data_IF_916344611810
#
_entry.id   IF_916344611810
#
_cell.length_a   1.000
_cell.length_b   1.000
_cell.length_c   1.000
_cell.angle_alpha   90.00
_cell.angle_beta   90.00
_cell.angle_gamma   90.00
#
_symmetry.space_group_name_H-M   'P 1'
#
loop_
_entity.id
_entity.type
_entity.pdbx_description
1 polymer ?
#
# COMPACT_ATOMS: atom_id res chain seq x y z
N UNK A 1 5.23 26.19 17.23
CA UNK A 1 5.35 25.29 16.40
C UNK A 1 5.44 25.51 14.80
N UNK A 2 6.76 25.46 14.15
CA UNK A 2 7.03 25.68 12.81
C UNK A 2 6.97 24.24 11.92
N UNK A 3 6.81 23.83 10.82
CA UNK A 3 7.05 22.68 10.03
C UNK A 3 6.48 22.53 8.38
N UNK A 4 6.97 21.76 7.73
CA UNK A 4 7.19 21.21 6.63
C UNK A 4 5.89 20.78 6.40
N UNK A 5 4.86 20.70 5.46
CA UNK A 5 3.85 20.05 5.18
C UNK A 5 4.30 20.12 3.36
N UNK A 6 4.45 18.64 2.98
CA UNK A 6 4.60 18.35 1.69
C UNK A 6 3.15 17.69 1.19
N UNK A 7 3.11 18.50 -0.12
CA UNK A 7 1.39 18.23 -0.78
C UNK A 7 2.02 17.26 -1.71
N UNK A 8 1.58 16.43 -1.76
CA UNK A 8 1.53 15.32 -2.68
C UNK A 8 0.72 15.46 -4.37
N UNK A 9 1.01 15.10 -4.97
CA UNK A 9 0.23 15.40 -6.69
C UNK A 9 -0.35 15.04 -6.36
N UNK A 10 -0.62 13.64 -6.33
CA UNK A 10 -1.98 12.67 -6.55
C UNK A 10 -2.33 12.05 -5.06
N UNK A 11 -3.89 11.83 -5.80
CA UNK A 11 -4.62 11.24 -5.16
C UNK A 11 -4.19 10.22 -4.25
N UNK A 12 -4.38 9.89 -2.46
CA UNK A 12 -3.47 8.85 -2.18
C UNK A 12 -2.43 8.17 -2.37
N UNK A 13 -1.23 9.16 -2.57
CA UNK A 13 -0.08 8.72 -3.00
C UNK A 13 0.42 8.65 -0.79
N UNK A 14 0.20 9.41 0.44
CA UNK A 14 0.53 8.88 1.33
C UNK A 14 -0.24 7.22 1.48
N UNK A 15 -1.71 7.24 1.44
CA UNK A 15 -2.19 5.99 1.82
C UNK A 15 -1.23 5.03 0.94
N UNK A 16 -0.83 4.74 0.04
CA UNK A 16 -0.31 4.19 -0.84
C UNK A 16 1.46 3.88 -0.51
N UNK A 17 2.15 5.04 -0.18
CA UNK A 17 3.04 4.66 0.61
C UNK A 17 3.03 4.09 1.82
N UNK A 18 2.25 4.48 2.68
CA UNK A 18 1.91 3.61 4.68
C UNK A 18 1.49 2.47 4.08
N UNK A 19 0.75 1.86 3.24
CA UNK A 19 0.59 0.61 2.93
C UNK A 19 1.85 -0.56 2.41
N UNK A 20 2.85 -0.02 2.24
CA UNK A 20 3.95 -0.54 1.72
C UNK A 20 4.25 -0.74 -0.04
N UNK A 21 3.76 0.27 -0.62
CA UNK A 21 3.97 0.22 -1.99
C UNK A 21 4.79 0.89 -2.45
N UNK A 22 6.42 0.61 -1.71
CA UNK A 22 7.69 1.05 -2.09
C UNK A 22 8.76 -0.31 -2.33
N UNK A 23 9.64 -0.29 -2.63
CA UNK A 23 11.11 -1.69 -2.88
C UNK A 23 11.25 -1.45 -2.00
N UNK A 24 11.41 -0.76 -0.38
CA UNK A 24 12.41 -1.60 0.52
C UNK A 24 11.53 -1.62 1.40
N UNK A 25 9.93 -1.67 1.59
CA UNK A 25 9.13 -1.25 2.95
C UNK A 25 8.14 -2.69 2.68
N UNK A 26 7.52 -3.22 4.23
CA UNK A 26 6.12 -3.37 4.55
C UNK A 26 5.51 -2.24 4.97
N UNK A 27 4.08 -2.78 4.80
CA UNK A 27 2.72 -1.27 5.42
C UNK A 27 3.57 -0.84 6.94
N UNK A 28 3.09 -0.24 6.73
CA UNK A 28 3.51 0.81 7.76
C UNK A 28 5.11 1.51 8.12
N UNK A 29 5.46 1.08 7.21
CA UNK A 29 7.24 1.26 7.18
C UNK A 29 7.69 0.75 8.01
N UNK A 30 7.10 -0.74 8.07
CA UNK A 30 8.44 -1.66 8.59
C UNK A 30 9.37 -2.20 7.58
N UNK A 31 10.48 -1.79 7.89
CA UNK A 31 11.76 -2.32 6.79
C UNK A 31 11.56 -3.84 6.61
N UNK A 32 12.51 -4.27 5.67
CA UNK A 32 12.64 -6.06 5.31
C UNK A 32 13.21 -6.41 6.23
N UNK A 33 13.17 -7.08 7.12
CA UNK A 33 13.80 -7.63 8.37
C UNK A 33 13.00 -8.53 8.95
N UNK A 34 13.64 -9.50 9.66
CA UNK A 34 12.96 -10.69 10.04
C UNK A 34 11.73 -10.82 10.62
N UNK A 35 11.91 -9.77 11.95
CA UNK A 35 11.34 -9.13 13.27
C UNK A 35 9.94 -8.31 12.14
N UNK A 36 10.12 -7.75 11.41
CA UNK A 36 9.12 -7.01 9.91
C UNK A 36 8.48 -7.89 9.73
N UNK A 37 8.63 -9.33 9.18
CA UNK A 37 8.09 -10.20 8.48
C UNK A 37 7.36 -11.34 9.24
N UNK A 38 7.81 -11.46 10.90
CA UNK A 38 7.79 -12.24 11.88
C UNK A 38 6.16 -11.10 12.39
N UNK A 39 6.28 -9.91 12.20
CA UNK A 39 4.82 -9.14 12.79
C UNK A 39 4.07 -9.30 11.52
N UNK A 40 4.41 -9.28 10.28
CA UNK A 40 3.19 -9.24 9.34
C UNK A 40 2.92 -10.52 8.80
N UNK A 41 3.53 -11.76 9.40
CA UNK A 41 3.01 -12.98 9.09
C UNK A 41 1.80 -13.16 10.25
N UNK A 42 2.37 -12.94 11.64
CA UNK A 42 1.16 -12.54 12.41
C UNK A 42 -0.06 -11.84 11.93
N UNK A 43 -0.15 -10.67 11.81
CA UNK A 43 -1.38 -10.27 11.71
C UNK A 43 -2.09 -10.84 9.95
N UNK A 44 -1.24 -11.24 9.43
CA UNK A 44 -2.13 -11.95 8.22
C UNK A 44 -2.65 -13.06 8.33
N UNK A 45 -2.27 -13.66 10.04
CA UNK A 45 -2.21 -15.01 10.41
C UNK A 45 -1.87 -16.05 9.27
N UNK A 46 -0.61 -15.54 8.36
CA UNK A 46 -0.12 -16.49 7.73
C UNK A 46 1.27 -17.41 7.82
N UNK A 47 2.16 -18.17 7.65
CA UNK A 47 3.21 -19.01 7.74
C UNK A 47 4.30 -18.57 7.36
N UNK A 48 5.38 -18.18 8.24
CA UNK A 48 5.96 -17.34 7.90
C UNK A 48 7.08 -17.97 7.20
N UNK A 49 7.35 -19.26 7.25
CA UNK A 49 8.41 -20.02 6.36
C UNK A 49 7.50 -20.11 4.82
N UNK A 50 6.24 -20.41 5.03
CA UNK A 50 5.29 -20.08 3.06
C UNK A 50 6.27 -18.66 2.91
N UNK A 51 5.95 -17.94 3.56
CA UNK A 51 6.12 -16.20 3.11
C UNK A 51 7.74 -16.26 2.74
N UNK A 52 8.73 -17.13 3.34
CA UNK A 52 10.13 -17.04 2.58
C UNK A 52 10.01 -17.87 1.46
N UNK A 53 9.45 -19.08 0.89
CA UNK A 53 9.11 -19.74 0.27
C UNK A 53 8.69 -19.13 -1.04
N UNK A 54 8.19 -17.94 -0.97
CA UNK A 54 8.00 -17.10 -2.08
C UNK A 54 9.05 -15.93 -2.62
N UNK A 55 10.04 -16.45 -1.56
CA UNK A 55 11.40 -15.59 -2.71
C UNK A 55 12.80 -16.51 -2.62
N UNK A 56 13.04 -15.75 -3.65
CA UNK A 56 14.88 -16.32 -3.94
C UNK A 56 15.93 -16.23 -3.30
N UNK A 57 16.90 -17.14 -2.49
CA UNK A 57 17.82 -17.51 -2.03
C UNK A 57 18.94 -16.84 -3.11
N UNK A 58 19.59 -16.01 -2.74
CA UNK A 58 21.19 -15.81 -3.37
C UNK A 58 22.26 -15.97 -2.62
N UNK A 59 23.55 -16.63 -3.58
CA UNK A 59 24.85 -16.55 -3.09
C UNK A 59 25.45 -15.04 -2.78
N UNK A 60 25.95 -14.67 -2.01
CA UNK A 60 26.62 -13.79 -1.82
C UNK A 60 28.25 -14.27 -2.36
N UNK A 61 29.09 -12.75 -2.84
CA UNK A 61 30.46 -13.25 -2.78
C UNK A 61 31.50 -13.94 -2.36
N UNK A 62 31.60 -14.15 -0.96
CA UNK A 62 31.87 -15.13 -0.03
C UNK A 62 31.48 -16.27 -0.09
N UNK A 63 30.07 -16.96 -0.76
CA UNK A 63 29.50 -17.76 -1.20
C UNK A 63 28.14 -18.19 0.29
N UNK A 64 27.82 -17.09 1.07
CA UNK A 64 27.47 -17.52 2.34
C UNK A 64 25.60 -16.94 1.40
N UNK A 65 24.44 -17.50 2.40
CA UNK A 65 23.18 -17.25 1.44
C UNK A 65 22.84 -16.33 1.91
N UNK A 66 22.15 -15.53 1.03
CA UNK A 66 21.11 -14.45 1.19
C UNK A 66 19.44 -14.44 0.76
N UNK A 67 18.60 -14.37 1.52
CA UNK A 67 17.78 -14.13 1.31
C UNK A 67 16.91 -12.86 0.82
N UNK A 68 16.29 -13.20 0.01
CA UNK A 68 15.95 -11.96 -1.36
C UNK A 68 14.74 -11.64 -1.10
N UNK A 69 14.06 -12.00 0.52
CA UNK A 69 13.09 -11.90 1.48
C UNK A 69 13.14 -10.44 2.16
N UNK A 70 14.85 -10.57 2.58
CA UNK A 70 15.06 -9.52 3.56
C UNK A 70 16.15 -8.02 2.92
N UNK A 71 15.63 -8.25 1.44
CA UNK A 71 16.50 -7.19 0.29
C UNK A 71 16.02 -6.52 -0.46
N UNK A 72 16.15 -4.54 -0.23
CA UNK A 72 15.37 -4.01 -1.21
C UNK A 72 15.41 -4.60 -2.19
N UNK A 73 13.96 -4.25 -3.11
CA UNK A 73 13.49 -4.54 -4.48
C UNK A 73 14.49 -3.72 -5.56
N UNK A 74 13.92 -3.71 -6.64
CA UNK A 74 14.46 -3.10 -8.01
C UNK A 74 13.21 -1.52 -7.49
N UNK A 75 13.80 -0.10 -7.59
CA UNK A 75 13.30 0.95 -6.64
C UNK A 75 12.53 1.80 -8.56
N UNK A 76 11.04 2.16 -8.25
CA UNK A 76 10.14 2.38 -9.45
C UNK A 76 11.49 3.32 -10.44
N UNK A 77 12.47 4.08 -9.97
CA UNK A 77 13.37 5.19 -10.32
C UNK A 77 14.14 3.58 -11.33
N UNK A 78 14.31 2.72 -11.60
CA UNK A 78 15.45 1.93 -11.48
C UNK A 78 14.65 0.99 -12.03
N UNK A 79 13.38 0.70 -12.57
CA UNK A 79 12.58 -0.35 -13.21
C UNK A 79 13.39 -1.19 -14.69
N UNK A 80 13.39 -0.14 -15.47
CA UNK A 80 14.42 -0.17 -17.14
C UNK A 80 15.53 -0.70 -16.38
N UNK A 81 16.36 -0.49 -15.76
CA UNK A 81 17.65 -1.44 -15.56
C UNK A 81 17.19 -2.53 -15.03
N UNK A 82 16.73 -2.93 -14.44
CA UNK A 82 15.79 -4.56 -13.59
C UNK A 82 15.37 -5.10 -15.04
N UNK A 83 15.32 -4.70 -16.46
CA UNK A 83 15.17 -5.22 -17.17
C UNK A 83 16.28 -5.35 -18.09
N UNK A 84 17.49 -4.70 -18.45
CA UNK A 84 18.13 -3.85 -19.71
C UNK A 84 19.33 -4.22 -18.94
N UNK A 85 19.76 -3.93 -17.64
CA UNK A 85 20.94 -4.22 -17.03
C UNK A 85 21.25 -5.42 -16.71
N UNK A 86 22.62 -5.96 -16.65
CA UNK A 86 23.11 -7.41 -15.94
C UNK A 86 22.54 -7.65 -14.52
N UNK A 87 22.31 -8.50 -14.08
CA UNK A 87 21.08 -8.82 -12.75
C UNK A 87 22.94 -8.93 -11.64
N UNK A 88 23.82 -9.09 -12.19
CA UNK A 88 24.75 -9.16 -11.42
C UNK A 88 25.16 -7.80 -10.80
N UNK A 89 24.74 -6.26 -11.27
CA UNK A 89 25.15 -5.28 -10.84
C UNK A 89 23.76 -4.76 -10.41
N UNK A 90 22.46 -5.54 -10.53
CA UNK A 90 21.48 -5.42 -9.57
C UNK A 90 20.86 -5.75 -8.49
N UNK A 91 21.69 -6.97 -8.06
CA UNK A 91 21.54 -7.63 -6.78
C UNK A 91 20.78 -8.61 -6.73
N UNK A 92 19.95 -9.09 -8.19
CA UNK A 92 19.00 -9.81 -7.92
C UNK A 92 19.44 -11.21 -8.74
N UNK A 93 18.42 -12.43 -8.48
CA UNK A 93 18.64 -13.58 -9.01
C UNK A 93 18.48 -13.46 -10.18
N UNK A 94 17.28 -12.85 -10.96
CA UNK A 94 17.12 -12.29 -12.39
C UNK A 94 16.87 -11.14 -13.12
N UNK A 95 17.01 -10.78 -13.99
CA UNK A 95 16.10 -9.94 -14.11
C UNK A 95 14.74 -9.76 -14.23
N UNK A 96 14.18 -8.54 -14.30
CA UNK A 96 12.97 -8.17 -14.96
C UNK A 96 12.34 -8.78 -15.89
N UNK A 97 11.38 -10.17 -15.70
CA UNK A 97 10.65 -10.62 -16.95
C UNK A 97 9.32 -10.42 -17.06
N UNK A 98 8.51 -10.37 -16.14
CA UNK A 98 7.43 -9.85 -16.02
C UNK A 98 7.05 -8.09 -15.28
N UNK A 99 6.25 -7.34 -15.73
CA UNK A 99 5.49 -6.53 -15.30
C UNK A 99 4.40 -5.92 -15.03
N UNK A 100 3.34 -5.72 -13.80
CA UNK A 100 2.02 -5.02 -13.84
C UNK A 100 2.10 -3.59 -13.55
N UNK A 101 1.97 -2.78 -14.39
CA UNK A 101 1.68 -1.40 -14.41
C UNK A 101 0.10 -1.50 -14.09
N UNK A 102 0.30 -0.81 -12.41
CA UNK A 102 -1.23 -0.89 -11.71
C UNK A 102 -1.74 0.75 -11.47
N UNK A 103 -2.53 1.24 -12.10
CA UNK A 103 -2.85 2.67 -12.15
C UNK A 103 -1.48 3.54 -12.39
N UNK A 104 -0.23 3.08 -13.05
CA UNK A 104 0.76 3.82 -13.01
C UNK A 104 1.18 4.44 -14.95
N UNK A 105 1.07 5.36 -15.78
CA UNK A 105 1.69 5.46 -16.76
C UNK A 105 3.20 6.17 -16.43
N UNK A 106 4.51 5.38 -17.13
CA UNK A 106 5.61 5.65 -17.22
C UNK A 106 6.15 6.62 -18.24
N UNK A 107 5.19 7.69 -18.56
CA UNK A 107 6.27 8.16 -19.66
C UNK A 107 5.94 9.43 -19.06
N UNK A 108 6.35 9.80 -17.73
CA UNK A 108 6.26 10.81 -16.56
C UNK A 108 7.45 10.67 -16.24
N UNK A 109 8.29 9.42 -16.79
CA UNK A 109 9.75 9.13 -16.23
C UNK A 109 10.65 9.00 -17.36
N UNK A 110 12.16 9.65 -16.92
CA UNK A 110 12.77 9.76 -17.92
C UNK A 110 13.72 8.89 -18.54
N UNK A 111 13.91 8.35 -19.95
CA UNK A 111 14.57 7.57 -20.63
C UNK A 111 13.59 6.67 -21.25
N UNK A 112 12.88 8.06 -22.29
CA UNK A 112 11.89 6.95 -23.21
C UNK A 112 12.18 5.65 -23.84
N UNK A 113 13.04 6.24 -24.42
CA UNK A 113 13.77 5.01 -25.94
C UNK A 113 14.24 3.78 -25.00
N UNK A 114 14.82 3.98 -23.94
CA UNK A 114 15.47 2.47 -22.55
C UNK A 114 14.22 1.90 -22.53
N UNK A 115 12.62 2.95 -21.91
CA UNK A 115 11.83 1.95 -21.41
C UNK A 115 10.94 1.54 -22.78
N UNK A 116 10.74 2.08 -24.02
CA UNK A 116 10.55 1.10 -24.65
C UNK A 116 11.06 0.09 -25.23
N UNK A 117 12.29 -0.18 -25.26
CA UNK A 117 13.51 -1.61 -25.37
C UNK A 117 13.33 -2.39 -23.88
N UNK A 118 13.18 -1.73 -22.92
CA UNK A 118 12.89 -2.55 -21.50
C UNK A 118 11.33 -3.77 -21.84
N UNK A 119 10.37 -2.46 -21.90
CA UNK A 119 9.64 -3.23 -22.15
C UNK A 119 9.28 -4.45 -23.50
N UNK A 120 9.64 -3.87 -24.65
CA UNK A 120 9.95 -5.13 -25.92
C UNK A 120 10.99 -6.25 -25.41
N UNK A 121 11.41 -6.74 -24.05
CA UNK A 121 12.27 -7.59 -23.42
C UNK A 121 11.27 -7.96 -22.58
N UNK A 122 10.09 -7.65 -21.95
CA UNK A 122 9.70 -8.72 -20.86
C UNK A 122 8.83 -9.64 -21.94
N UNK A 123 8.56 -10.81 -20.85
CA UNK A 123 7.85 -12.34 -21.41
C UNK A 123 6.01 -11.63 -21.25
N UNK A 124 6.25 -10.77 -19.78
CA UNK A 124 4.34 -10.34 -19.74
C UNK A 124 4.43 -9.29 -19.43
N UNK A 125 3.48 -8.69 -20.05
CA UNK A 125 3.18 -7.05 -19.51
C UNK A 125 1.50 -6.89 -19.32
N UNK A 126 1.06 -6.73 -18.09
CA UNK A 126 -0.16 -6.46 -17.77
C UNK A 126 0.01 -4.99 -17.39
N UNK A 127 -1.32 -4.45 -17.96
CA UNK A 127 -1.55 -3.11 -17.86
C UNK A 127 -2.98 -2.64 -16.88
N UNK A 128 -3.09 -2.55 -15.84
CA UNK A 128 -4.45 -2.19 -15.11
C UNK A 128 -4.48 -0.47 -14.82
N UNK A 129 -5.52 -0.39 -15.68
CA UNK A 129 -6.14 0.92 -15.17
C UNK A 129 -7.54 1.53 -15.88
N UNK A 130 -8.11 2.39 -15.70
CA UNK A 130 -9.13 2.72 -15.96
C UNK A 130 -9.07 3.32 -17.57
N UNK A 131 -7.77 4.03 -18.13
CA UNK A 131 -8.05 4.20 -19.57
C UNK A 131 -6.68 3.56 -19.95
N UNK A 132 -6.89 3.08 -21.52
CA UNK A 132 -5.53 2.95 -22.05
C UNK A 132 -4.94 4.32 -22.15
N UNK A 133 -3.77 3.89 -21.18
CA UNK A 133 -2.74 5.29 -21.18
C UNK A 133 -1.34 4.67 -22.00
N UNK A 134 -0.49 5.51 -21.80
CA UNK A 134 0.61 5.31 -22.37
C UNK A 134 1.69 4.31 -22.45
N UNK A 135 1.16 3.66 -21.23
CA UNK A 135 1.80 2.09 -21.52
C UNK A 135 1.31 1.31 -21.86
N UNK A 136 0.18 0.77 -22.47
CA UNK A 136 -0.63 -0.06 -23.11
C UNK A 136 0.28 0.36 -24.17
N UNK A 137 0.58 1.30 -24.91
CA UNK A 137 1.10 1.54 -26.05
C UNK A 137 2.94 2.15 -26.82
N UNK A 138 3.13 2.11 -25.35
CA UNK A 138 4.87 2.40 -25.57
C UNK A 138 5.46 1.06 -26.03
N UNK A 139 4.69 0.37 -26.95
CA UNK A 139 5.80 -0.82 -27.32
C UNK A 139 5.22 -1.15 -28.44
N UNK A 140 6.23 -1.64 -28.80
CA UNK A 140 5.71 -2.81 -30.56
C UNK A 140 5.58 -4.43 -30.31
N UNK A 141 5.12 -4.67 -29.10
CA UNK A 141 4.77 -5.98 -28.76
C UNK A 141 3.66 -6.28 -29.41
N UNK A 142 3.80 -7.79 -29.80
CA UNK A 142 2.26 -8.52 -30.86
C UNK A 142 1.87 -9.16 -29.50
N UNK A 143 2.29 -9.82 -28.47
CA UNK A 143 2.02 -10.98 -27.47
C UNK A 143 2.28 -10.44 -25.87
N UNK A 144 1.74 -11.33 -25.52
CA UNK A 144 2.25 -10.98 -24.12
C UNK A 144 1.92 -9.69 -22.88
N UNK A 145 0.99 -8.76 -23.99
CA UNK A 145 0.50 -7.52 -23.24
C UNK A 145 -1.33 -8.00 -22.98
N UNK A 146 -1.38 -7.28 -22.01
CA UNK A 146 -2.77 -7.87 -21.67
C UNK A 146 -3.45 -6.25 -20.89
N UNK A 147 -4.48 -5.89 -21.00
CA UNK A 147 -5.06 -4.21 -20.44
C UNK A 147 -6.42 -5.14 -20.07
N UNK A 148 -6.03 -4.66 -18.74
CA UNK A 148 -7.29 -4.94 -17.28
C UNK A 148 -7.85 -3.56 -17.26
N UNK A 149 -9.42 -3.54 -17.68
CA UNK A 149 -9.95 -1.96 -17.26
C UNK A 149 -10.05 -2.42 -15.32
N UNK A 150 -10.04 -1.51 -15.04
CA UNK A 150 -10.20 -1.68 -13.19
C UNK A 150 -11.22 0.01 -13.54
N UNK A 151 -12.05 0.28 -11.83
CA UNK A 151 -12.54 1.33 -11.89
C UNK A 151 -12.04 2.82 -11.46
N UNK A 152 -12.68 3.59 -11.80
CA UNK A 152 -12.46 5.09 -11.28
C UNK A 152 -12.80 5.30 -10.13
N UNK A 153 -12.62 6.45 -9.15
CA UNK A 153 -12.61 6.23 -7.76
C UNK A 153 -13.91 6.62 -7.51
N UNK A 154 -15.10 7.35 -8.74
CA UNK A 154 -16.30 7.12 -8.52
C UNK A 154 -17.42 5.74 -8.36
N UNK A 155 -16.29 4.75 -8.94
CA UNK A 155 -17.17 3.31 -8.98
C UNK A 155 -17.15 2.46 -8.14
N UNK A 156 -16.16 3.08 -7.05
CA UNK A 156 -15.89 2.09 -5.92
C UNK A 156 -16.00 2.64 -4.96
N UNK A 157 -15.51 2.38 -3.39
CA UNK A 157 -15.45 2.42 -2.04
C UNK A 157 -13.93 2.40 -1.12
N UNK A 158 -13.87 3.06 -0.41
CA UNK A 158 -12.57 2.85 0.47
C UNK A 158 -12.07 3.91 0.69
N UNK A 159 -10.99 3.59 1.65
CA UNK A 159 -10.52 4.49 2.22
C UNK A 159 -9.20 5.46 1.61
N UNK A 160 -8.99 6.43 1.64
CA UNK A 160 -7.79 7.56 0.87
C UNK A 160 -7.29 8.32 2.28
N UNK A 161 -5.80 8.11 2.21
CA UNK A 161 -5.26 9.48 2.85
C UNK A 161 -4.59 10.54 2.70
N UNK A 162 -5.28 11.56 2.91
CA UNK A 162 -4.63 13.12 2.53
C UNK A 162 -3.29 13.41 2.84
N UNK A 163 -2.41 14.15 2.75
CA UNK A 163 -0.97 14.34 2.51
C UNK A 163 -0.46 14.81 4.14
N UNK A 164 -1.55 15.26 4.62
CA UNK A 164 -1.60 15.48 5.85
C UNK A 164 -2.24 14.16 6.97
N UNK A 165 -2.25 13.58 6.52
CA UNK A 165 -2.48 11.84 7.23
C UNK A 165 -3.60 11.69 7.19
N UNK A 166 -4.63 12.93 7.58
CA UNK A 166 -6.35 12.52 7.07
C UNK A 166 -6.44 11.06 6.72
N UNK A 167 -7.41 9.86 6.90
CA UNK A 167 -7.43 9.37 6.46
C UNK A 167 -9.31 9.57 5.80
N UNK A 168 -9.51 9.48 5.33
CA UNK A 168 -11.05 9.58 4.20
C UNK A 168 -11.93 8.53 4.12
N UNK A 169 -13.20 8.39 4.35
CA UNK A 169 -14.23 7.01 3.45
C UNK A 169 -14.79 7.83 2.34
N UNK A 170 -14.83 6.84 1.06
CA UNK A 170 -15.66 7.52 -0.17
C UNK A 170 -16.63 6.32 -0.30
N UNK A 171 -17.70 6.84 -0.70
CA UNK A 171 -18.58 5.57 -1.08
C UNK A 171 -18.82 5.43 -2.21
N UNK A 172 -18.65 4.55 -2.56
CA UNK A 172 -19.39 4.27 -4.68
C UNK A 172 -20.40 5.69 -4.35
N UNK A 173 -20.31 6.29 -6.16
CA UNK A 173 -21.26 6.71 -6.45
C UNK A 173 -21.92 6.22 -7.74
N UNK A 174 -21.35 5.49 -8.66
CA UNK A 174 -21.66 5.00 -9.90
C UNK A 174 -21.18 3.52 -9.81
N UNK A 175 -22.07 3.36 -10.78
CA UNK A 175 -21.52 1.67 -10.61
C UNK A 175 -20.50 1.36 -11.78
N UNK A 176 -19.41 0.72 -11.68
CA UNK A 176 -18.93 0.20 -12.94
C UNK A 176 -18.94 0.37 -14.29
N UNK A 177 -18.36 0.91 -15.18
CA UNK A 177 -18.61 0.88 -16.47
C UNK A 177 -18.21 -0.67 -17.68
N UNK A 178 -18.75 -0.98 -18.20
CA UNK A 178 -18.24 -2.36 -19.08
C UNK A 178 -18.07 -3.06 -18.55
N UNK A 179 -16.97 -3.40 -18.80
CA UNK A 179 -16.25 -5.17 -18.04
C UNK A 179 -14.92 -4.72 -17.08
N UNK A 180 -15.18 -3.37 -16.59
CA UNK A 180 -14.17 -2.74 -15.49
C UNK A 180 -14.51 -3.24 -14.15
N UNK A 181 -13.50 -3.65 -13.51
CA UNK A 181 -13.27 -4.06 -12.32
C UNK A 181 -12.67 -3.34 -11.10
N UNK A 182 -13.22 -3.18 -9.84
CA UNK A 182 -12.33 -2.64 -8.54
C UNK A 182 -10.95 -3.22 -8.41
N UNK A 183 -10.01 -2.62 -8.31
CA UNK A 183 -8.77 -3.54 -8.09
C UNK A 183 -8.78 -4.44 -6.94
N UNK A 184 -9.67 -4.69 -5.79
CA UNK A 184 -9.68 -5.73 -5.32
C UNK A 184 -10.04 -6.81 -5.52
N UNK A 185 -10.95 -6.49 -6.55
CA UNK A 185 -11.27 -7.96 -7.54
C UNK A 185 -10.38 -8.26 -7.86
N UNK A 186 -9.59 -7.39 -8.91
CA UNK A 186 -8.78 -7.72 -9.70
C UNK A 186 -7.65 -8.89 -9.34
N UNK A 187 -6.75 -7.95 -8.37
CA UNK A 187 -6.13 -9.01 -6.93
C UNK A 187 -6.88 -10.50 -6.67
N UNK A 188 -7.97 -10.34 -6.29
CA UNK A 188 -8.76 -11.87 -5.80
C UNK A 188 -8.46 -12.48 -7.46
N UNK A 189 -9.12 -12.34 -8.43
CA UNK A 189 -8.54 -13.14 -9.52
C UNK A 189 -7.23 -13.33 -10.06
N UNK A 190 -6.26 -12.45 -9.21
CA UNK A 190 -4.98 -12.76 -9.86
C UNK A 190 -4.87 -14.32 -8.82
N UNK A 191 -5.09 -14.05 -7.20
CA UNK A 191 -4.68 -14.87 -5.97
C UNK A 191 -5.47 -16.23 -6.51
N UNK A 192 -6.60 -16.10 -7.02
CA UNK A 192 -7.14 -17.57 -7.38
C UNK A 192 -6.29 -18.66 -8.44
N UNK A 193 -6.01 -17.61 -9.70
CA UNK A 193 -5.27 -18.24 -11.12
C UNK A 193 -4.14 -18.51 -9.95
N UNK A 194 -3.20 -17.81 -9.20
CA UNK A 194 -2.01 -18.14 -9.06
C UNK A 194 -2.11 -19.49 -7.40
N UNK A 195 -3.25 -20.01 -7.38
CA UNK A 195 -3.84 -21.11 -6.42
C UNK A 195 -3.24 -20.46 -4.45
N UNK A 196 -3.45 -19.14 -4.28
CA UNK A 196 -2.44 -18.51 -2.97
C UNK A 196 -4.08 -17.83 -2.47
N UNK A 197 -5.28 -17.28 -2.86
CA UNK A 197 -6.50 -16.87 -2.93
C UNK A 197 -7.11 -17.05 -1.15
N UNK A 198 -7.43 -18.33 -0.63
CA UNK A 198 -7.47 -18.46 0.45
C UNK A 198 -6.50 -17.94 1.51
N UNK A 199 -5.83 -17.84 0.77
CA UNK A 199 -4.23 -17.79 2.18
C UNK A 199 -4.21 -15.68 1.94
N UNK A 200 -4.96 -14.96 1.02
CA UNK A 200 -4.64 -13.92 0.76
C UNK A 200 -5.60 -13.46 1.31
N UNK A 201 -6.77 -13.71 1.11
CA UNK A 201 -7.79 -13.48 2.09
C UNK A 201 -8.18 -13.98 2.85
N UNK A 202 -7.64 -14.66 3.90
CA UNK A 202 -7.99 -15.34 4.87
C UNK A 202 -8.72 -14.66 6.25
N UNK A 203 -8.77 -13.68 6.26
CA UNK A 203 -9.06 -12.65 7.62
C UNK A 203 -10.05 -11.94 6.91
N UNK A 204 -10.83 -12.03 5.48
CA UNK A 204 -11.51 -10.69 4.48
C UNK A 204 -12.42 -11.78 4.09
N UNK A 205 -13.49 -11.15 4.49
CA UNK A 205 -14.81 -12.02 3.92
C UNK A 205 -15.03 -11.42 2.24
N UNK A 206 -15.31 -12.53 1.73
CA UNK A 206 -15.44 -12.61 0.02
C UNK A 206 -16.72 -12.90 -0.15
N UNK A 207 -17.86 -11.99 -0.85
CA UNK A 207 -19.07 -12.05 -1.19
C UNK A 207 -19.00 -12.32 -2.72
N UNK A 208 -19.02 -13.72 -3.18
CA UNK A 208 -18.55 -13.84 -4.32
C UNK A 208 -17.67 -13.67 -5.14
N UNK A 209 -17.06 -12.62 -5.85
CA UNK A 209 -15.92 -12.24 -6.17
C UNK A 209 -15.24 -11.41 -5.91
N UNK A 210 -16.11 -10.57 -4.41
CA UNK A 210 -15.53 -9.46 -4.45
C UNK A 210 -14.73 -9.71 -2.72
N UNK A 211 -13.91 -9.66 -2.54
CA UNK A 211 -13.27 -8.64 -0.79
C UNK A 211 -13.89 -7.74 -0.46
N UNK A 212 -14.44 -7.97 0.91
CA UNK A 212 -14.73 -6.92 1.69
C UNK A 212 -13.92 -5.71 1.81
N UNK A 213 -14.00 -4.55 1.44
CA UNK A 213 -13.04 -3.43 1.90
C UNK A 213 -12.88 -3.03 3.37
N UNK A 214 -13.55 -3.07 3.46
CA UNK A 214 -13.85 -3.13 5.27
C UNK A 214 -13.19 -3.72 5.96
N UNK A 215 -13.21 -5.13 5.87
CA UNK A 215 -11.87 -6.20 6.33
C UNK A 215 -10.58 -5.94 5.72
N UNK A 216 -10.10 -5.45 4.56
CA UNK A 216 -9.22 -5.26 3.81
C UNK A 216 -8.54 -4.11 5.40
N UNK A 217 -9.28 -3.17 5.44
CA UNK A 217 -9.29 -1.61 6.15
C UNK A 217 -8.63 -2.55 7.23
N UNK A 218 -9.89 -3.06 7.95
CA UNK A 218 -9.46 -3.48 9.64
C UNK A 218 -8.07 -4.62 9.80
N UNK A 219 -7.78 -5.08 8.61
CA UNK A 219 -6.31 -5.98 8.53
C UNK A 219 -5.20 -5.38 8.53
N UNK A 220 -5.42 -4.01 8.02
CA UNK A 220 -4.20 -3.35 7.38
C UNK A 220 -3.98 -2.00 8.99
N UNK A 221 -5.00 -1.96 9.60
CA UNK A 221 -5.01 -1.42 10.77
C UNK A 221 -4.37 -2.12 12.08
N UNK A 222 -4.78 -3.68 12.20
CA UNK A 222 -4.07 -4.12 12.77
C UNK A 222 -2.68 -4.43 12.93
N UNK A 223 -2.26 -3.79 12.03
CA UNK A 223 -0.58 -4.08 11.86
C UNK A 223 0.39 -2.82 12.00
N UNK A 224 -0.38 -2.08 11.77
CA UNK A 224 0.37 -0.88 10.92
C UNK A 224 0.49 0.39 12.07
N UNK A 225 0.56 -0.23 13.50
CA UNK A 225 1.51 0.32 14.85
C UNK A 225 2.32 1.50 14.95
N UNK A 226 3.20 1.40 13.42
CA UNK A 226 4.76 2.36 13.72
C UNK A 226 4.03 4.25 13.04
N UNK A 227 2.63 4.52 12.59
CA UNK A 227 2.46 5.15 11.55
C UNK A 227 0.73 5.53 12.11
N UNK A 228 -0.12 4.86 13.29
CA UNK A 228 -1.26 5.24 13.59
C UNK A 228 -2.28 4.92 13.20
N UNK A 229 -2.35 3.67 12.05
CA UNK A 229 -3.43 3.40 11.24
C UNK A 229 -4.30 2.47 12.51
N UNK A 230 -3.46 1.63 13.58
CA UNK A 230 -4.14 0.96 14.31
C UNK A 230 -5.24 2.30 15.51
N UNK A 231 -6.33 1.43 15.39
CA UNK A 231 -7.63 2.24 16.16
C UNK A 231 -8.18 2.90 15.10
N UNK A 232 -8.01 3.15 13.96
CA UNK A 232 -8.96 3.47 12.58
C UNK A 232 -9.34 2.27 11.90
N UNK A 233 -11.20 2.33 12.34
CA UNK A 233 -12.47 1.53 11.83
C UNK A 233 -12.82 2.28 10.56
N UNK A 234 -13.27 1.32 9.52
CA UNK A 234 -14.49 1.65 8.35
C UNK A 234 -15.46 2.70 8.93
N UNK A 235 -15.81 1.86 10.15
CA UNK A 235 -17.27 2.78 10.94
C UNK A 235 -16.55 4.07 11.28
N UNK A 236 -15.48 4.21 12.54
CA UNK A 236 -15.27 5.25 12.87
C UNK A 236 -14.54 6.04 11.98
N UNK A 237 -14.19 5.83 10.68
CA UNK A 237 -13.86 6.53 9.48
C UNK A 237 -15.13 7.27 8.77
N UNK A 238 -16.22 6.19 8.32
CA UNK A 238 -17.56 6.33 7.93
C UNK A 238 -18.40 7.91 8.76
N UNK A 239 -18.47 7.56 9.97
CA UNK A 239 -18.89 8.40 11.41
C UNK A 239 -18.20 9.34 11.07
N UNK A 240 -16.79 9.87 10.67
CA UNK A 240 -16.13 11.20 10.71
C UNK A 240 -16.53 11.84 9.50
N UNK A 241 -16.68 11.42 8.52
CA UNK A 241 -16.77 11.77 7.27
C UNK A 241 -18.42 12.11 7.28
N UNK A 242 -19.27 11.97 7.65
CA UNK A 242 -20.84 12.01 7.82
C UNK A 242 -20.98 13.28 9.02
N UNK A 243 -20.06 13.24 9.95
CA UNK A 243 -20.26 14.51 11.39
C UNK A 243 -18.93 15.44 11.03
N UNK A 244 -18.63 16.05 9.40
CA UNK A 244 -17.34 16.62 9.49
C UNK A 244 -17.37 18.24 10.20
N UNK A 245 -18.67 18.51 9.76
CA UNK A 245 -19.24 19.71 10.23
C UNK A 245 -19.09 20.05 11.96
N UNK A 246 -18.80 18.81 12.87
CA UNK A 246 -18.36 19.13 13.90
C UNK A 246 -17.15 19.36 14.51
N UNK A 247 -16.43 19.18 13.59
CA UNK A 247 -14.55 18.75 13.55
C UNK A 247 -14.58 20.31 13.91
N UNK A 248 -13.83 20.93 15.27
CA UNK A 248 -13.27 22.41 15.22
C UNK A 248 -12.03 21.99 14.11
N UNK A 249 -12.00 23.73 13.24
CA UNK A 249 -11.09 23.37 11.62
C UNK A 249 -9.70 23.33 12.12
N UNK A 250 -9.61 24.11 13.96
CA UNK A 250 -8.32 24.10 14.14
C UNK A 250 -7.42 23.16 15.28
N UNK A 251 -8.26 22.26 16.19
CA UNK A 251 -7.60 21.70 16.84
C UNK A 251 -8.06 19.97 15.91
N UNK A 252 -8.42 19.82 14.95
CA UNK A 252 -9.12 18.70 14.39
C UNK A 252 -10.27 17.97 15.24
N UNK A 253 -10.49 18.39 16.74
CA UNK A 253 -11.29 17.38 17.49
C UNK A 253 -13.02 17.49 17.59
N UNK A 254 -14.13 16.65 17.40
CA UNK A 254 -15.30 16.98 17.47
C UNK A 254 -15.38 17.62 18.87
N UNK A 255 -16.69 18.48 18.93
CA UNK A 255 -17.35 19.06 19.92
C UNK A 255 -18.82 19.05 19.31
N UNK A 256 -19.36 17.99 20.46
CA UNK A 256 -20.44 17.26 20.32
C UNK A 256 -20.46 16.81 19.31
N UNK A 257 -21.98 16.20 19.34
CA UNK A 257 -22.17 14.76 18.06
C UNK A 257 -21.83 13.46 18.44
N UNK A 258 -22.40 12.35 17.31
CA UNK A 258 -21.49 10.90 17.60
C UNK A 258 -19.76 11.23 17.84
N UNK A 259 -19.34 12.17 17.62
CA UNK A 259 -17.94 11.66 17.28
C UNK A 259 -17.09 12.66 18.53
N UNK A 260 -18.18 13.36 19.69
CA UNK A 260 -17.58 14.20 20.39
C UNK A 260 -16.20 13.78 21.38
N UNK A 261 -15.36 14.37 21.27
CA UNK A 261 -13.94 14.47 21.62
C UNK A 261 -13.30 13.65 20.73
N UNK A 262 -13.68 13.00 19.51
CA UNK A 262 -12.51 12.17 18.71
C UNK A 262 -11.47 13.39 17.83
N UNK A 263 -10.66 12.90 17.17
CA UNK A 263 -9.84 13.74 16.19
C UNK A 263 -9.90 13.15 15.04
N UNK A 264 -10.02 14.33 13.63
CA UNK A 264 -10.79 14.52 12.45
C UNK A 264 -9.20 12.80 11.94
N UNK A 265 -10.18 11.64 11.28
CA UNK A 265 -9.19 11.11 10.26
C UNK A 265 -8.10 10.98 10.33
N UNK A 266 -7.78 11.12 11.90
CA UNK A 266 -5.91 10.91 11.60
C UNK A 266 -5.83 10.20 12.38
N UNK A 267 -4.19 9.56 11.32
CA UNK A 267 -3.72 8.37 11.86
C UNK A 267 -3.08 8.56 13.34
N UNK A 268 -2.70 9.70 13.46
CA UNK A 268 -1.31 10.56 14.76
C UNK A 268 -2.67 11.21 15.57
N UNK A 269 -2.58 11.13 16.51
CA UNK A 269 -2.55 10.08 17.51
C UNK A 269 -3.01 8.56 17.02
N UNK A 270 -3.11 7.71 16.94
CA UNK A 270 -3.60 6.57 16.84
C UNK A 270 -4.26 6.06 18.80
N UNK A 271 -5.82 5.69 18.34
CA UNK A 271 -6.07 5.34 20.03
C UNK A 271 -5.98 3.23 19.65
N UNK A 272 -5.31 2.85 20.50
CA UNK A 272 -5.08 1.67 21.08
C UNK A 272 -6.53 1.10 21.65
N UNK A 273 -6.69 -0.31 21.63
CA UNK A 273 -7.90 -1.28 21.67
C UNK A 273 -7.46 -2.02 22.46
N UNK A 274 -8.33 -2.62 23.79
CA UNK A 274 -7.68 -3.54 24.74
C UNK A 274 -7.64 -4.92 23.06
N UNK A 275 -8.72 -4.91 22.56
CA UNK A 275 -8.81 -6.08 21.72
C UNK A 275 -7.19 -6.16 20.57
N UNK A 276 -7.21 -4.73 20.25
CA UNK A 276 -5.32 -5.19 19.70
C UNK A 276 -4.21 -4.94 20.05
N UNK A 277 -4.66 -5.39 21.42
CA UNK A 277 -3.15 -5.30 22.52
C UNK A 277 -2.03 -3.89 21.93
N UNK A 278 -2.54 -3.09 21.97
CA UNK A 278 -2.09 -1.85 21.38
C UNK A 278 -2.40 -0.96 22.26
N UNK A 279 -0.93 0.14 22.95
CA UNK A 279 -1.34 1.39 23.82
C UNK A 279 -1.46 2.44 23.43
N UNK A 280 -1.76 2.72 21.89
CA UNK A 280 -2.10 3.66 21.06
C UNK A 280 -0.40 4.17 20.44
N UNK A 281 -0.19 5.30 19.26
CA UNK A 281 0.51 6.18 19.49
C UNK A 281 0.97 7.57 20.32
N UNK A 282 2.22 8.05 20.86
CA UNK A 282 1.98 9.32 21.53
C UNK A 282 1.49 10.52 20.52
N UNK A 283 1.01 11.61 20.81
CA UNK A 283 0.88 12.79 20.45
C UNK A 283 2.15 13.14 19.89
N UNK A 284 2.90 13.42 18.64
CA UNK A 284 3.66 13.67 17.77
C UNK A 284 4.50 15.10 19.17
N UNK A 285 3.40 16.10 19.31
CA UNK A 285 3.82 17.37 19.75
C UNK A 285 3.49 17.39 21.38
N UNK A 286 3.68 16.67 21.94
CA UNK A 286 3.39 16.67 23.53
C UNK A 286 4.32 17.00 24.10
N UNK A 287 4.70 18.11 24.08
CA UNK A 287 5.81 18.05 24.82
C UNK A 287 6.43 18.57 26.27
N UNK A 288 5.10 18.00 26.75
CA UNK A 288 5.01 17.85 28.52
C UNK A 288 6.04 16.92 29.03
N UNK A 289 6.25 15.31 28.30
CA UNK A 289 7.19 13.99 28.22
C UNK A 289 8.16 13.76 27.64
N UNK A 290 9.24 13.68 28.11
CA UNK A 290 10.47 13.43 27.77
C UNK A 290 10.58 11.91 26.76
N UNK A 291 10.91 12.00 25.31
CA UNK A 291 11.00 11.08 24.70
C UNK A 291 11.08 10.29 24.93
N UNK A 292 11.72 9.51 26.38
CA UNK A 292 12.05 8.42 26.64
C UNK A 292 10.57 7.39 27.53
N UNK A 293 9.44 8.88 27.63
CA UNK A 293 8.25 8.64 28.04
C UNK A 293 7.07 8.79 27.08
N UNK A 294 7.26 8.65 25.88
CA UNK A 294 6.22 8.94 24.79
C UNK A 294 6.04 10.12 24.42
N UNK A 295 6.89 10.99 25.08
CA UNK A 295 6.97 12.75 24.51
C UNK A 295 7.25 12.55 22.80
N UNK A 296 7.68 13.59 22.54
CA UNK A 296 7.74 14.16 21.26
C UNK A 296 8.75 12.93 20.67
N UNK A 297 8.19 11.67 19.71
CA UNK A 297 8.79 11.00 18.72
C UNK A 297 9.56 11.26 17.50
N UNK A 298 9.88 12.24 17.24
CA UNK A 298 10.42 12.76 15.53
C UNK A 298 11.28 10.86 15.06
N UNK A 299 10.35 10.02 14.46
CA UNK A 299 11.27 9.03 13.72
C UNK A 299 11.48 9.16 12.53
N UNK A 300 12.42 10.16 12.32
CA UNK A 300 12.79 10.38 11.11
C UNK A 300 13.27 8.59 10.35
#
# INVERSE_FOLDING_TARGET
GGGTNIFRGHCNVQGATDLGVLANTLPGYYGLKPGSWAHWARVWEEDLDWLKGRFATMKTKDGKDKAMMNETGIPVSRWIDGVLEAKENLGQPNNTRAMVLWGHAPNSQSRMPDMKKAMGKLDLLVVVDPHPTVSAVLHDRKDGVYLLPTTTQFETRGSVTASNRSIQWREQVVDPLFESKPDHIIMKLFADKFGFSDRLFRNIKVEGDEPLIEDITREINRGMWTIGYTGQSPERIKAHMANQHTFDKTTLQAVGGPCDGDFYGMPWPSWGTPEMNHPGTPNLYDMSRPVSKGGLTFRA
#
